data_IF_686525748956
#
_entry.id   IF_686525748956
#
_cell.length_a   1.000
_cell.length_b   1.000
_cell.length_c   1.000
_cell.angle_alpha   90.00
_cell.angle_beta   90.00
_cell.angle_gamma   90.00
#
_symmetry.space_group_name_H-M   'P 1'
#
loop_
_entity.id
_entity.type
_entity.pdbx_description
1 polymer ?
#
# COMPACT_ATOMS: atom_id res chain seq x y z
N UNK A 1 -22.69 -3.68 11.74
CA UNK A 1 -23.05 -3.35 13.41
C UNK A 1 -22.19 -4.89 13.59
N UNK A 2 -21.20 -5.06 13.98
CA UNK A 2 -20.36 -5.85 14.64
C UNK A 2 -19.01 -5.26 14.79
N UNK A 3 -18.06 -6.30 15.96
CA UNK A 3 -16.97 -5.71 16.10
C UNK A 3 -16.67 -4.92 17.05
N UNK A 4 -17.49 -4.21 18.20
CA UNK A 4 -16.81 -3.34 18.77
C UNK A 4 -16.86 -4.52 20.52
N UNK A 5 -17.04 -5.74 20.21
CA UNK A 5 -17.29 -7.03 21.02
C UNK A 5 -15.86 -7.56 21.21
N UNK A 6 -15.22 -7.50 20.83
CA UNK A 6 -13.79 -8.02 20.60
C UNK A 6 -12.43 -7.48 21.23
N UNK A 7 -12.35 -6.20 21.10
CA UNK A 7 -11.49 -5.28 21.76
C UNK A 7 -12.11 -5.62 22.90
N UNK A 8 -12.69 -5.14 23.54
CA UNK A 8 -13.90 -5.29 24.96
C UNK A 8 -13.61 -6.50 25.70
N UNK A 9 -13.43 -7.52 24.74
CA UNK A 9 -13.23 -9.24 25.12
C UNK A 9 -12.33 -9.30 25.71
N UNK A 10 -10.97 -8.88 24.47
CA UNK A 10 -9.52 -8.58 24.73
C UNK A 10 -9.09 -8.13 26.06
N UNK A 11 -9.71 -6.59 25.96
CA UNK A 11 -9.29 -5.98 27.61
C UNK A 11 -10.25 -6.46 29.16
N UNK A 12 -10.99 -7.48 28.45
CA UNK A 12 -11.88 -7.97 29.99
C UNK A 12 -10.31 -9.23 30.46
N UNK A 13 -9.84 -9.76 29.12
CA UNK A 13 -9.25 -11.09 29.01
C UNK A 13 -7.80 -10.78 29.97
N UNK A 14 -6.92 -9.67 29.86
CA UNK A 14 -5.89 -9.03 30.39
C UNK A 14 -6.42 -8.39 31.26
N UNK A 15 -7.50 -7.77 31.63
CA UNK A 15 -7.89 -7.25 33.22
C UNK A 15 -7.75 -8.83 33.90
N UNK A 16 -8.47 -9.09 33.28
CA UNK A 16 -8.63 -11.04 34.08
C UNK A 16 -7.03 -11.98 34.47
N UNK A 17 -6.16 -11.85 33.73
CA UNK A 17 -4.75 -12.19 33.70
C UNK A 17 -3.82 -11.36 34.45
N UNK A 18 -4.43 -10.20 34.63
CA UNK A 18 -3.35 -9.21 35.82
C UNK A 18 -3.74 -9.54 37.07
N UNK A 19 -5.21 -9.75 37.08
CA UNK A 19 -5.98 -10.24 38.44
C UNK A 19 -5.82 -11.72 39.07
N UNK A 20 -5.49 -12.50 38.15
CA UNK A 20 -4.66 -13.64 38.71
C UNK A 20 -3.57 -13.77 39.02
N UNK A 21 -2.72 -12.61 38.81
CA UNK A 21 -1.40 -12.73 38.52
C UNK A 21 -1.18 -12.05 39.95
N UNK A 22 -1.93 -10.62 40.16
CA UNK A 22 -1.95 -10.11 41.42
C UNK A 22 -2.51 -11.19 42.52
N UNK A 23 -3.31 -12.09 42.28
CA UNK A 23 -3.74 -13.15 43.10
C UNK A 23 -2.82 -14.12 43.65
N UNK A 24 -2.05 -14.35 42.73
CA UNK A 24 -1.10 -15.67 42.89
C UNK A 24 0.39 -14.69 43.42
N UNK A 25 0.81 -13.36 43.64
CA UNK A 25 1.60 -12.79 44.37
C UNK A 25 1.04 -12.50 45.66
N UNK A 26 -0.56 -12.31 45.80
CA UNK A 26 -1.08 -12.13 47.30
C UNK A 26 -0.94 -13.40 47.89
N UNK A 27 -1.27 -14.86 47.39
CA UNK A 27 -0.98 -15.93 47.92
C UNK A 27 0.59 -15.92 48.12
N UNK A 28 1.46 -15.64 47.46
CA UNK A 28 3.09 -16.41 47.77
C UNK A 28 3.43 -15.36 49.15
N UNK A 29 2.86 -14.58 49.22
CA UNK A 29 3.83 -13.26 49.98
C UNK A 29 2.27 -13.51 51.12
N UNK A 30 1.66 -14.21 51.55
CA UNK A 30 1.34 -14.85 52.71
C UNK A 30 1.56 -15.50 53.16
N UNK A 31 2.65 -16.43 52.72
CA UNK A 31 3.08 -17.55 52.97
C UNK A 31 4.76 -17.16 53.76
N UNK A 32 4.87 -15.73 53.09
CA UNK A 32 6.25 -15.17 54.04
C UNK A 32 6.12 -13.82 55.53
N UNK A 33 4.82 -14.41 55.74
CA UNK A 33 4.81 -13.57 56.90
C UNK A 33 4.75 -12.05 56.84
N UNK A 34 4.73 -11.32 55.74
CA UNK A 34 5.45 -10.11 55.76
C UNK A 34 3.82 -9.09 55.48
N UNK A 35 2.50 -9.32 56.39
CA UNK A 35 1.54 -8.47 56.27
C UNK A 35 1.32 -7.17 56.04
N UNK A 36 2.46 -6.09 56.31
CA UNK A 36 2.03 -4.20 56.16
C UNK A 36 2.31 -4.10 54.93
N UNK A 37 3.50 -5.17 54.08
CA UNK A 37 3.65 -4.68 52.58
C UNK A 37 1.87 -5.27 51.56
N UNK A 38 0.96 -6.05 52.26
CA UNK A 38 0.11 -6.78 51.76
C UNK A 38 -0.99 -5.84 51.64
N UNK A 39 -1.29 -5.10 52.80
CA UNK A 39 -2.18 -4.26 52.30
C UNK A 39 -1.91 -2.62 51.71
N UNK A 40 -0.76 -2.29 51.75
CA UNK A 40 -0.71 -1.62 50.95
C UNK A 40 -0.52 -1.70 49.11
N UNK A 41 -0.24 -3.08 49.41
CA UNK A 41 -0.05 -3.51 47.78
C UNK A 41 -1.54 -3.82 47.38
N UNK A 42 -2.48 -3.61 48.09
CA UNK A 42 -4.31 -4.27 48.17
C UNK A 42 -4.83 -2.81 47.45
N UNK A 43 -4.21 -1.95 48.41
CA UNK A 43 -4.75 -0.46 48.25
C UNK A 43 -4.32 -0.51 46.94
N UNK A 44 -2.98 0.06 46.40
CA UNK A 44 -2.92 0.22 45.10
C UNK A 44 -3.43 0.03 43.79
N UNK A 45 -3.51 -1.81 44.01
CA UNK A 45 -3.89 -2.59 43.18
C UNK A 45 -5.21 -1.81 42.86
N UNK A 46 -6.62 -1.97 44.13
CA UNK A 46 -7.49 -1.55 43.97
C UNK A 46 -7.95 -0.05 42.89
N UNK A 47 -7.06 0.97 43.48
CA UNK A 47 -7.02 2.33 42.65
C UNK A 47 -6.54 1.79 41.08
N UNK A 48 -5.49 1.15 40.62
CA UNK A 48 -5.21 0.70 39.09
C UNK A 48 -6.42 -0.15 38.73
N UNK A 49 -7.16 -0.99 39.39
CA UNK A 49 -8.07 -1.58 38.75
C UNK A 49 -9.12 -0.80 38.34
N UNK A 50 -9.34 0.25 39.39
CA UNK A 50 -10.36 1.21 39.43
C UNK A 50 -10.54 2.07 38.42
N UNK A 51 -8.69 2.45 38.11
CA UNK A 51 -8.64 3.47 36.94
C UNK A 51 -8.33 2.91 35.58
N UNK A 52 -8.21 1.75 35.50
CA UNK A 52 -8.46 0.59 34.52
C UNK A 52 -9.77 0.65 33.98
N UNK A 53 -10.44 0.43 34.55
CA UNK A 53 -12.01 0.09 34.41
C UNK A 53 -12.60 1.24 34.10
N UNK A 54 -11.86 2.35 34.66
CA UNK A 54 -12.69 4.03 34.28
C UNK A 54 -12.14 3.88 32.84
N UNK A 55 -10.93 3.88 32.36
CA UNK A 55 -10.54 4.13 30.98
C UNK A 55 -10.67 2.93 29.81
N UNK A 56 -11.28 2.30 30.37
CA UNK A 56 -12.26 0.99 29.47
C UNK A 56 -13.28 2.01 29.04
N UNK A 57 -14.13 2.63 30.00
CA UNK A 57 -15.12 3.19 29.49
C UNK A 57 -15.04 4.22 29.27
N UNK A 58 -14.16 5.31 29.15
CA UNK A 58 -13.98 6.17 28.49
C UNK A 58 -13.43 6.16 27.20
N UNK A 59 -12.45 5.08 27.00
CA UNK A 59 -12.32 4.86 25.16
C UNK A 59 -13.73 4.20 24.41
N UNK A 60 -14.79 3.01 25.14
CA UNK A 60 -15.70 3.04 24.40
C UNK A 60 -16.39 4.24 24.68
N UNK A 61 -16.89 4.93 25.78
CA UNK A 61 -17.44 6.33 25.28
C UNK A 61 -17.44 7.08 24.30
N UNK A 62 -15.96 7.39 24.10
CA UNK A 62 -15.32 7.95 22.43
C UNK A 62 -15.49 7.32 21.74
N UNK A 63 -15.66 5.92 21.61
CA UNK A 63 -15.86 5.43 20.21
C UNK A 63 -17.39 4.94 19.79
N UNK A 64 -18.03 5.24 20.77
CA UNK A 64 -19.37 5.25 20.42
C UNK A 64 -20.23 7.00 20.21
N UNK A 65 -19.21 7.93 20.76
CA UNK A 65 -19.54 9.31 20.26
C UNK A 65 -19.02 9.17 19.01
N UNK A 66 -17.99 8.86 18.61
CA UNK A 66 -17.34 8.65 17.23
C UNK A 66 -18.14 8.52 16.43
N UNK A 67 -18.56 7.05 16.58
CA UNK A 67 -19.74 6.49 15.91
C UNK A 67 -20.99 7.11 15.54
N UNK A 68 -21.50 7.60 16.38
CA UNK A 68 -22.64 8.08 16.58
C UNK A 68 -22.33 9.80 15.62
N UNK A 69 -21.36 10.27 16.06
CA UNK A 69 -21.15 11.83 14.83
C UNK A 69 -20.57 11.20 13.75
N UNK A 70 -19.95 10.46 13.42
CA UNK A 70 -20.10 9.05 12.09
C UNK A 70 -21.37 8.94 11.23
N UNK A 71 -22.49 8.50 11.84
CA UNK A 71 -24.19 8.32 11.81
C UNK A 71 -24.52 9.52 11.37
N UNK A 72 -24.30 10.68 12.41
CA UNK A 72 -25.29 11.57 11.71
C UNK A 72 -24.33 12.52 10.88
N UNK A 73 -23.17 12.65 11.03
CA UNK A 73 -22.50 13.46 9.55
C UNK A 73 -23.34 12.67 8.42
N UNK A 74 -22.89 11.16 8.05
CA UNK A 74 -23.56 10.30 6.84
C UNK A 74 -24.62 10.81 6.85
N UNK A 75 -26.28 10.82 7.84
CA UNK A 75 -27.58 11.15 7.94
C UNK A 75 -27.78 12.87 7.36
N UNK A 76 -26.78 13.38 7.91
CA UNK A 76 -27.45 14.98 7.40
C UNK A 76 -26.75 15.15 5.77
N UNK A 77 -24.96 14.43 5.41
CA UNK A 77 -24.93 14.30 3.89
C UNK A 77 -25.70 14.07 3.25
N UNK A 78 -26.57 12.08 3.49
CA UNK A 78 -27.66 11.84 3.06
C UNK A 78 -28.46 12.14 2.66
N UNK A 79 -29.01 13.05 3.70
CA UNK A 79 -30.28 13.80 4.25
C UNK A 79 -30.11 15.46 2.82
N UNK A 80 -29.15 15.99 2.95
CA UNK A 80 -28.89 16.51 1.73
C UNK A 80 -29.24 16.10 0.55
N UNK A 81 -28.28 15.18 0.31
CA UNK A 81 -28.66 14.78 -1.28
C UNK A 81 -29.69 14.08 -1.70
N UNK A 82 -30.41 13.50 -0.63
CA UNK A 82 -32.40 12.85 -0.84
C UNK A 82 -31.62 11.43 -0.95
N UNK A 83 -30.60 11.09 -0.70
CA UNK A 83 -30.42 9.27 -0.46
C UNK A 83 -30.38 8.67 0.78
N UNK A 84 -31.61 7.54 0.78
CA UNK A 84 -32.09 7.07 1.89
C UNK A 84 -31.20 6.02 2.20
N UNK A 85 -30.99 5.72 3.99
CA UNK A 85 -30.01 4.68 4.23
C UNK A 85 -30.41 3.57 3.49
N UNK A 86 -32.18 3.13 3.12
CA UNK A 86 -32.40 1.78 2.06
C UNK A 86 -31.83 2.08 0.78
N UNK A 87 -31.14 3.23 0.28
CA UNK A 87 -30.74 2.98 -1.25
C UNK A 87 -29.31 2.69 -0.85
N UNK A 88 -28.82 2.90 0.18
CA UNK A 88 -27.35 2.65 0.47
C UNK A 88 -27.01 1.14 -0.07
N UNK A 89 -27.89 0.58 0.72
CA UNK A 89 -28.19 -1.22 0.59
C UNK A 89 -28.23 -1.87 -0.86
N UNK A 90 -29.05 -1.00 -2.16
CA UNK A 90 -28.92 -1.26 -3.14
C UNK A 90 -27.83 -0.62 -4.24
N UNK A 91 -26.77 -0.33 -3.37
CA UNK A 91 -25.41 -0.23 -4.40
C UNK A 91 -24.61 -1.46 -4.66
N UNK A 92 -24.34 -1.87 -5.82
CA UNK A 92 -23.06 -2.78 -5.90
C UNK A 92 -21.99 -2.51 -4.88
N UNK A 93 -22.06 -3.74 -4.56
CA UNK A 93 -20.42 -3.25 -3.36
C UNK A 93 -19.35 -3.19 -4.18
N UNK A 94 -19.18 -4.22 -5.16
CA UNK A 94 -17.65 -3.87 -5.85
C UNK A 94 -17.60 -2.84 -6.71
N UNK A 95 -18.31 -2.76 -7.63
CA UNK A 95 -18.16 -1.61 -8.33
C UNK A 95 -17.90 0.19 -7.16
N UNK A 96 -18.70 -0.02 -6.09
CA UNK A 96 -18.64 0.97 -4.86
C UNK A 96 -17.38 0.71 -4.36
N UNK A 97 -16.68 0.06 -4.40
CA UNK A 97 -15.40 0.13 -4.00
C UNK A 97 -14.58 0.21 -4.41
N UNK A 98 -14.77 -0.18 -6.04
CA UNK A 98 -13.51 -0.17 -6.90
C UNK A 98 -13.89 1.61 -7.73
N UNK A 99 -14.38 2.85 -7.84
CA UNK A 99 -15.06 3.92 -7.30
C UNK A 99 -14.55 4.97 -6.60
N UNK A 100 -14.08 4.27 -5.17
CA UNK A 100 -13.57 5.30 -3.89
C UNK A 100 -11.92 4.87 -4.12
N UNK A 101 -11.60 3.93 -4.61
CA UNK A 101 -10.08 3.70 -5.24
C UNK A 101 -10.01 4.14 -6.27
N UNK A 102 -10.72 4.41 -7.37
CA UNK A 102 -10.57 5.10 -8.41
C UNK A 102 -10.21 6.74 -7.82
N UNK A 103 -11.05 7.14 -6.91
CA UNK A 103 -11.23 8.78 -6.33
C UNK A 103 -9.13 9.15 -5.75
N UNK A 104 -8.57 8.09 -5.21
CA UNK A 104 -7.65 7.68 -4.45
C UNK A 104 -6.64 7.37 -5.10
N UNK A 105 -6.57 7.23 -6.52
CA UNK A 105 -5.92 6.81 -7.68
C UNK A 105 -5.12 8.34 -8.38
N UNK A 106 -6.75 9.14 -8.58
CA UNK A 106 -6.90 10.07 -9.18
C UNK A 106 -6.01 11.44 -7.99
N UNK A 107 -6.26 11.17 -6.91
CA UNK A 107 -5.32 11.92 -6.03
C UNK A 107 -4.26 11.97 -5.90
N UNK A 108 -3.60 10.46 -5.46
CA UNK A 108 -2.13 10.19 -5.76
C UNK A 108 -1.15 10.35 -6.95
N UNK A 109 -1.99 10.73 -8.22
CA UNK A 109 -1.56 11.06 -9.81
C UNK A 109 -1.56 12.33 -9.36
N UNK A 110 -2.68 13.18 -8.89
CA UNK A 110 -2.26 14.81 -8.66
C UNK A 110 -1.13 15.22 -8.10
N UNK A 111 -0.72 14.22 -6.72
CA UNK A 111 0.10 14.44 -5.57
C UNK A 111 1.84 14.26 -6.52
N UNK A 112 1.63 13.08 -7.40
CA UNK A 112 3.09 12.21 -7.86
C UNK A 112 3.47 13.57 -8.91
N UNK A 113 2.90 14.34 -9.29
CA UNK A 113 2.91 15.31 -10.81
C UNK A 113 3.31 16.59 -9.60
N UNK A 114 3.18 16.99 -8.46
CA UNK A 114 3.78 18.36 -8.06
C UNK A 114 4.82 18.15 -7.06
N UNK A 115 4.95 16.86 -6.68
CA UNK A 115 6.03 16.79 -6.01
C UNK A 115 7.79 16.34 -6.49
N UNK A 116 8.47 16.75 -6.00
CA UNK A 116 10.14 17.12 -6.78
C UNK A 116 10.94 15.69 -6.76
N UNK A 117 10.27 14.72 -5.87
CA UNK A 117 10.92 13.15 -6.37
C UNK A 117 10.89 12.24 -7.36
N UNK A 118 11.13 12.79 -8.39
CA UNK A 118 11.00 11.69 -9.49
C UNK A 118 12.30 10.96 -9.41
N UNK A 119 13.41 11.85 -9.26
CA UNK A 119 14.81 10.94 -9.89
C UNK A 119 15.46 11.64 -8.73
N UNK A 120 16.30 11.16 -7.70
CA UNK A 120 17.33 11.83 -6.84
C UNK A 120 19.02 11.18 -7.83
N UNK A 121 19.84 12.09 -7.84
CA UNK A 121 21.14 11.89 -8.37
C UNK A 121 21.92 13.17 -7.66
N UNK A 122 23.55 12.60 -8.12
CA UNK A 122 24.98 13.58 -8.23
C UNK A 122 25.18 14.21 -9.41
N UNK A 123 25.65 15.58 -8.97
CA UNK A 123 25.58 16.47 -10.00
C UNK A 123 26.98 17.34 -9.77
N UNK A 124 27.41 17.71 -10.84
CA UNK A 124 28.25 18.43 -10.38
C UNK A 124 28.26 20.16 -11.16
N UNK A 125 28.81 21.44 -10.20
CA UNK A 125 28.98 22.55 -10.52
C UNK A 125 30.35 23.07 -10.11
N UNK A 126 31.02 23.13 -10.91
CA UNK A 126 32.41 23.76 -10.82
C UNK A 126 33.41 22.59 -9.84
N UNK A 127 33.71 21.50 -10.27
CA UNK A 127 34.09 20.57 -9.63
C UNK A 127 33.55 19.98 -8.07
N UNK A 128 32.47 20.63 -7.74
CA UNK A 128 31.67 20.39 -6.40
C UNK A 128 30.51 19.40 -7.06
N UNK A 129 30.03 18.32 -5.72
CA UNK A 129 29.61 17.82 -6.18
C UNK A 129 28.27 17.61 -4.99
N UNK A 130 27.11 17.89 -6.05
CA UNK A 130 25.73 18.36 -5.28
C UNK A 130 24.86 17.40 -5.69
N UNK A 131 24.03 17.08 -4.42
CA UNK A 131 22.82 16.00 -4.57
C UNK A 131 21.54 17.09 -4.88
N UNK A 132 20.96 16.60 -6.13
CA UNK A 132 19.96 16.82 -7.33
C UNK A 132 18.52 16.35 -6.86
N UNK A 133 17.41 16.93 -6.49
CA UNK A 133 16.24 15.96 -6.73
C UNK A 133 15.87 16.86 -8.16
N UNK A 134 15.44 16.07 -8.69
CA UNK A 134 14.48 16.23 -9.80
C UNK A 134 13.14 15.83 -10.17
N UNK A 135 12.39 16.66 -10.44
CA UNK A 135 10.64 16.53 -10.97
C UNK A 135 10.60 16.50 -11.81
N UNK A 136 8.90 16.29 -13.07
CA UNK A 136 9.30 16.30 -14.20
C UNK A 136 9.97 17.54 -15.00
N UNK A 137 9.83 19.01 -14.28
CA UNK A 137 9.73 19.99 -14.88
C UNK A 137 10.81 20.81 -14.46
N UNK A 138 11.26 20.67 -13.09
CA UNK A 138 12.25 21.46 -12.63
C UNK A 138 13.29 20.64 -11.59
N UNK A 139 14.21 20.98 -11.16
CA UNK A 139 15.52 20.18 -10.59
C UNK A 139 15.34 21.11 -8.65
N UNK A 140 15.74 20.53 -7.77
CA UNK A 140 16.22 21.46 -6.35
C UNK A 140 17.29 21.45 -6.37
N UNK A 141 18.04 21.67 -5.78
CA UNK A 141 19.44 21.45 -5.33
C UNK A 141 19.70 21.25 -3.54
N UNK A 142 19.80 20.01 -3.34
CA UNK A 142 19.94 19.88 -1.65
C UNK A 142 18.18 19.61 -1.23
N UNK A 143 18.36 19.87 0.24
CA UNK A 143 17.46 18.98 1.04
C UNK A 143 16.65 20.95 0.84
N UNK A 144 15.04 20.30 -0.13
CA UNK A 144 14.29 21.76 0.09
C UNK A 144 14.57 22.85 -0.77
N UNK A 145 15.67 22.39 -2.06
CA UNK A 145 16.41 23.67 -2.53
C UNK A 145 17.50 24.74 -1.67
N UNK A 146 17.64 24.10 -0.58
CA UNK A 146 18.86 25.09 0.11
C UNK A 146 19.95 25.83 -0.89
N UNK A 147 20.61 24.94 -1.91
CA UNK A 147 21.36 25.30 -2.61
C UNK A 147 21.33 25.54 -3.93
N UNK A 148 19.89 25.84 -4.52
CA UNK A 148 19.29 25.87 -6.11
C UNK A 148 19.73 27.43 -6.34
N UNK A 149 19.77 28.22 -5.94
CA UNK A 149 20.85 29.99 -5.91
C UNK A 149 21.95 29.46 -6.45
N UNK A 150 22.65 28.46 -6.16
CA UNK A 150 24.20 28.19 -6.69
C UNK A 150 23.98 28.14 -8.47
N UNK A 151 22.76 27.49 -9.11
CA UNK A 151 22.97 27.86 -10.45
C UNK A 151 23.12 28.92 -10.97
N UNK A 152 22.59 29.83 -10.16
CA UNK A 152 22.34 31.77 -10.81
C UNK A 152 23.69 31.80 -10.35
N UNK A 153 24.24 31.69 -9.18
CA UNK A 153 25.84 31.92 -8.85
C UNK A 153 27.02 31.54 -9.58
N UNK A 154 26.59 30.14 -9.83
CA UNK A 154 27.88 29.38 -10.86
C UNK A 154 27.81 29.24 -11.78
N UNK A 155 26.68 29.07 -12.74
CA UNK A 155 26.14 28.51 -13.62
C UNK A 155 25.66 29.53 -14.69
N UNK A 156 25.43 30.94 -13.78
CA UNK A 156 24.38 31.92 -14.65
C UNK A 156 23.26 31.63 -15.56
N UNK A 157 22.60 30.75 -14.79
CA UNK A 157 21.21 30.20 -15.05
C UNK A 157 20.01 30.80 -14.60
N UNK A 158 19.22 31.82 -14.90
CA UNK A 158 18.41 32.55 -14.74
C UNK A 158 17.20 31.18 -13.89
N UNK A 159 17.21 31.12 -12.56
CA UNK A 159 16.65 30.21 -12.11
C UNK A 159 15.55 30.51 -11.37
N UNK A 160 14.92 31.83 -11.69
CA UNK A 160 14.09 32.65 -11.50
C UNK A 160 14.67 33.91 -10.14
N UNK A 161 13.70 34.09 -9.54
CA UNK A 161 14.18 35.16 -8.02
C UNK A 161 15.31 34.31 -7.54
N UNK A 162 15.88 34.94 -6.78
CA UNK A 162 16.97 34.30 -5.93
C UNK A 162 16.75 33.50 -4.85
N UNK A 163 15.19 33.97 -4.85
CA UNK A 163 14.80 32.89 -3.57
C UNK A 163 13.60 31.59 -3.97
N UNK A 164 13.98 31.49 -5.14
CA UNK A 164 13.63 30.15 -5.90
C UNK A 164 13.95 28.58 -5.06
N UNK A 165 13.59 28.19 -4.79
CA UNK A 165 13.92 27.06 -4.41
C UNK A 165 14.33 25.86 -5.42
N UNK A 166 13.64 26.13 -6.67
CA UNK A 166 13.23 25.09 -7.76
C UNK A 166 14.01 25.75 -9.34
N UNK A 167 14.69 25.32 -10.09
CA UNK A 167 15.23 25.65 -11.12
C UNK A 167 14.62 25.07 -12.11
N UNK A 168 14.03 25.40 -13.38
CA UNK A 168 13.49 24.80 -14.59
C UNK A 168 14.60 24.09 -15.59
N UNK A 169 13.84 22.75 -15.71
CA UNK A 169 14.79 21.84 -16.51
C UNK A 169 15.16 22.64 -18.32
N UNK A 170 14.56 23.39 -18.44
CA UNK A 170 14.98 23.91 -19.75
C UNK A 170 15.67 25.25 -19.68
N UNK A 171 16.01 25.96 -18.48
CA UNK A 171 16.69 26.65 -18.26
C UNK A 171 17.74 26.20 -18.45
N UNK A 172 18.10 25.02 -18.14
CA UNK A 172 19.16 24.20 -17.49
C UNK A 172 19.96 23.14 -18.78
N UNK A 173 18.88 22.67 -20.10
CA UNK A 173 19.10 22.61 -21.17
C UNK A 173 19.47 23.57 -21.85
N UNK A 174 18.94 24.60 -21.84
CA UNK A 174 19.49 26.19 -22.58
C UNK A 174 20.46 26.57 -22.03
N UNK A 175 21.05 26.22 -20.54
CA UNK A 175 22.34 26.58 -20.38
C UNK A 175 23.72 26.16 -21.16
N UNK A 176 24.10 27.54 -21.22
CA UNK A 176 25.68 27.44 -21.71
C UNK A 176 26.92 27.51 -20.86
N UNK A 177 28.17 26.40 -20.76
CA UNK A 177 29.00 26.60 -19.81
C UNK A 177 29.39 28.08 -19.88
N UNK A 178 30.11 29.13 -18.49
CA UNK A 178 30.66 29.69 -18.36
C UNK A 178 31.62 29.73 -19.20
N UNK A 179 32.31 31.14 -20.52
CA UNK A 179 33.48 31.49 -21.11
C UNK A 179 34.95 30.56 -20.37
N UNK A 180 35.16 29.46 -21.06
CA UNK A 180 36.96 29.04 -20.26
C UNK A 180 36.28 28.26 -19.24
N UNK A 181 35.08 27.52 -18.74
CA UNK A 181 34.90 26.32 -18.07
C UNK A 181 35.42 25.04 -18.48
N UNK A 182 35.88 24.09 -17.38
CA UNK A 182 36.57 22.92 -18.14
C UNK A 182 34.97 22.24 -18.23
N UNK A 183 34.58 21.41 -18.81
CA UNK A 183 33.25 20.76 -19.30
C UNK A 183 33.31 19.88 -18.50
N UNK A 184 34.56 18.88 -17.93
CA UNK A 184 34.12 18.02 -17.27
C UNK A 184 33.73 18.38 -15.37
N UNK A 185 34.18 19.47 -15.06
CA UNK A 185 33.80 20.01 -13.83
C UNK A 185 32.33 20.27 -14.08
N UNK A 186 31.46 20.10 -14.73
CA UNK A 186 30.34 20.38 -14.98
C UNK A 186 29.09 19.10 -15.20
N UNK A 187 27.90 19.27 -14.93
CA UNK A 187 26.80 18.24 -15.40
C UNK A 187 26.58 18.43 -16.87
N UNK A 188 26.96 17.16 -17.91
CA UNK A 188 26.31 17.58 -19.24
C UNK A 188 24.97 18.15 -19.51
N UNK A 189 25.33 19.14 -20.19
CA UNK A 189 24.34 19.39 -20.89
C UNK A 189 22.91 18.32 -22.05
N UNK A 190 23.02 17.57 -22.26
CA UNK A 190 22.52 16.74 -22.59
C UNK A 190 21.79 15.58 -21.63
N UNK A 191 22.60 15.60 -20.12
CA UNK A 191 21.63 15.04 -19.00
C UNK A 191 20.65 16.25 -19.31
N UNK A 192 20.76 16.89 -18.67
CA UNK A 192 19.19 17.92 -18.52
C UNK A 192 18.56 17.96 -19.36
N UNK A 193 18.96 18.16 -20.68
CA UNK A 193 18.09 17.77 -21.66
C UNK A 193 17.29 16.22 -21.95
N UNK A 194 17.59 15.35 -21.83
CA UNK A 194 17.17 14.13 -21.30
C UNK A 194 16.12 14.20 -20.05
N UNK A 195 16.49 14.44 -19.57
CA UNK A 195 15.40 14.73 -18.02
C UNK A 195 14.53 15.50 -18.62
N UNK A 196 14.54 16.70 -19.09
CA UNK A 196 13.35 17.75 -19.70
C UNK A 196 12.38 17.13 -20.68
N UNK A 197 13.19 16.24 -21.52
CA UNK A 197 12.06 15.86 -23.07
C UNK A 197 11.85 14.24 -22.20
N UNK A 198 12.15 13.30 -21.11
CA UNK A 198 11.45 13.05 -20.64
C UNK A 198 10.55 13.14 -19.53
N UNK A 199 10.59 14.17 -19.08
CA UNK A 199 9.54 15.04 -17.93
C UNK A 199 8.56 15.59 -18.56
N UNK A 200 8.93 16.20 -19.96
CA UNK A 200 7.72 16.80 -20.39
C UNK A 200 6.67 15.61 -21.13
N UNK A 201 7.58 14.76 -21.29
CA UNK A 201 6.59 13.28 -22.35
C UNK A 201 6.02 12.37 -21.01
N UNK A 202 6.11 12.89 -19.67
CA UNK A 202 5.47 11.71 -18.65
C UNK A 202 4.49 12.92 -18.58
N UNK A 203 4.58 13.85 -18.17
CA UNK A 203 3.86 14.96 -17.73
C UNK A 203 2.48 14.86 -18.57
N UNK A 204 2.48 14.79 -19.68
CA UNK A 204 1.56 14.83 -20.98
C UNK A 204 0.91 13.43 -20.95
N UNK A 205 1.42 12.49 -20.46
CA UNK A 205 0.92 11.01 -20.66
C UNK A 205 -0.21 10.87 -19.24
N UNK A 206 0.75 11.62 -18.36
CA UNK A 206 -0.21 11.37 -17.07
C UNK A 206 -1.36 12.31 -17.40
N UNK A 207 -1.26 13.87 -17.66
CA UNK A 207 -1.92 14.53 -17.85
C UNK A 207 -3.45 13.98 -18.78
N UNK A 208 -3.14 13.06 -19.84
CA UNK A 208 -3.89 12.59 -20.67
C UNK A 208 -4.37 11.28 -20.21
N UNK A 209 -3.57 10.87 -19.69
CA UNK A 209 -4.42 9.79 -18.42
C UNK A 209 -5.39 10.15 -17.52
N UNK A 210 -5.33 11.10 -17.08
CA UNK A 210 -6.69 12.11 -16.09
C UNK A 210 -7.52 11.94 -16.63
N UNK A 211 -7.66 12.20 -18.06
CA UNK A 211 -8.43 12.01 -18.89
C UNK A 211 -9.90 10.63 -18.47
N UNK A 212 -9.27 9.56 -18.78
CA UNK A 212 -9.83 8.53 -18.60
C UNK A 212 -9.38 7.99 -17.04
N UNK A 213 -9.00 8.74 -16.48
CA UNK A 213 -8.98 8.58 -14.84
C UNK A 213 -10.16 9.49 -14.13
N UNK A 214 -10.62 10.68 -14.64
CA UNK A 214 -11.86 10.99 -14.16
C UNK A 214 -13.29 10.18 -14.97
N UNK A 215 -12.82 9.64 -15.93
CA UNK A 215 -13.63 9.03 -16.74
C UNK A 215 -14.18 7.40 -15.62
N UNK A 216 -13.31 6.62 -15.51
CA UNK A 216 -13.47 5.75 -14.84
C UNK A 216 -14.01 6.01 -12.89
N UNK A 217 -13.55 6.87 -12.43
CA UNK A 217 -14.36 7.62 -11.23
C UNK A 217 -15.92 7.59 -11.38
N UNK A 218 -15.91 8.58 -12.19
CA UNK A 218 -17.44 9.08 -12.29
C UNK A 218 -18.49 7.91 -13.11
N UNK A 219 -17.43 7.51 -14.16
CA UNK A 219 -18.92 5.82 -15.13
C UNK A 219 -18.83 4.90 -13.66
N UNK A 220 -18.02 4.64 -12.73
CA UNK A 220 -18.19 3.34 -12.17
C UNK A 220 -19.07 3.42 -10.83
N UNK A 221 -18.63 4.55 -10.61
CA UNK A 221 -19.74 5.78 -9.37
C UNK A 221 -21.56 5.57 -9.36
N UNK A 222 -21.60 6.08 -10.95
CA UNK A 222 -23.13 6.00 -11.73
C UNK A 222 -23.20 4.72 -11.66
N UNK A 223 -22.15 3.51 -12.34
CA UNK A 223 -22.94 2.01 -12.43
C UNK A 223 -23.19 1.68 -11.02
N UNK A 224 -22.17 1.91 -10.10
CA UNK A 224 -22.64 1.49 -8.35
C UNK A 224 -23.66 2.02 -8.13
N UNK A 225 -23.98 2.89 -8.34
CA UNK A 225 -25.71 3.52 -7.81
C UNK A 225 -26.84 3.44 -9.11
N UNK A 226 -26.53 2.75 -9.96
CA UNK A 226 -27.49 2.61 -10.74
C UNK A 226 -29.09 2.50 -9.90
N UNK A 227 -29.23 1.29 -9.17
CA UNK A 227 -30.21 1.21 -8.38
C UNK A 227 -30.89 1.91 -7.48
N UNK A 228 -30.18 3.52 -7.59
CA UNK A 228 -30.97 4.41 -6.54
C UNK A 228 -31.99 5.56 -7.34
N UNK A 229 -33.31 5.59 -7.18
CA UNK A 229 -34.23 6.18 -7.72
C UNK A 229 -33.86 7.72 -8.71
N UNK A 230 -32.92 8.17 -7.99
CA UNK A 230 -32.23 9.91 -8.92
C UNK A 230 -31.57 9.16 -9.96
N UNK A 231 -30.20 7.86 -9.50
CA UNK A 231 -29.65 7.66 -10.36
C UNK A 231 -29.92 7.27 -11.81
N UNK A 232 -31.23 6.05 -11.48
CA UNK A 232 -31.79 5.11 -12.35
C UNK A 232 -32.50 6.10 -13.44
N UNK A 233 -32.89 7.77 -13.01
CA UNK A 233 -33.66 8.14 -13.85
C UNK A 233 -32.44 9.28 -14.84
N UNK A 234 -31.71 9.10 -14.77
CA UNK A 234 -30.59 9.68 -15.91
C UNK A 234 -29.72 8.32 -16.37
N UNK A 235 -29.68 7.48 -15.97
CA UNK A 235 -28.96 6.24 -16.61
C UNK A 235 -30.47 5.51 -17.67
N UNK A 236 -31.65 5.67 -17.19
CA UNK A 236 -32.95 5.27 -18.13
C UNK A 236 -32.78 6.28 -19.31
N UNK A 237 -32.99 7.59 -18.51
CA UNK A 237 -32.73 8.34 -20.16
C UNK A 237 -31.57 8.35 -20.85
N UNK A 238 -30.08 7.69 -20.51
CA UNK A 238 -29.32 7.47 -21.79
C UNK A 238 -29.61 6.20 -22.17
N UNK A 239 -30.31 5.27 -21.49
CA UNK A 239 -30.83 3.72 -22.31
C UNK A 239 -32.00 4.76 -23.38
N UNK A 240 -33.00 5.61 -23.42
CA UNK A 240 -33.86 6.07 -24.02
C UNK A 240 -32.94 6.50 -25.42
N UNK A 241 -31.61 6.93 -24.88
CA UNK A 241 -30.84 7.79 -26.00
C UNK A 241 -30.27 6.47 -26.95
N UNK A 242 -30.03 5.01 -26.63
CA UNK A 242 -29.64 4.17 -27.07
C UNK A 242 -28.15 3.49 -26.73
N UNK A 243 -28.22 3.92 -25.44
CA UNK A 243 -27.14 3.45 -24.58
C UNK A 243 -26.90 2.50 -24.15
N UNK A 244 -27.23 1.24 -24.47
CA UNK A 244 -27.29 -0.26 -23.62
C UNK A 244 -26.59 -0.48 -22.43
N UNK A 245 -27.04 -0.98 -21.80
CA UNK A 245 -26.06 -1.64 -20.51
C UNK A 245 -25.05 -1.87 -20.83
N UNK A 246 -24.91 -2.62 -22.03
CA UNK A 246 -23.68 -3.63 -22.39
C UNK A 246 -22.33 -2.63 -23.02
N UNK A 247 -23.01 -1.12 -23.99
CA UNK A 247 -22.29 -0.13 -24.25
C UNK A 247 -21.67 0.41 -22.86
N UNK A 248 -22.50 0.56 -21.78
CA UNK A 248 -21.65 1.19 -20.32
C UNK A 248 -20.92 0.51 -20.14
N UNK A 249 -21.18 -1.04 -19.93
CA UNK A 249 -19.85 -1.36 -19.40
C UNK A 249 -18.28 -1.62 -20.38
N UNK A 250 -18.47 -1.61 -21.78
CA UNK A 250 -17.68 -1.34 -22.33
C UNK A 250 -17.04 0.06 -22.32
N UNK A 251 -17.34 0.77 -22.30
CA UNK A 251 -17.10 2.42 -21.86
C UNK A 251 -16.17 2.65 -20.70
N UNK A 252 -17.15 2.11 -19.63
CA UNK A 252 -16.04 2.14 -18.28
C UNK A 252 -14.75 1.31 -18.68
N UNK A 253 -15.04 -0.07 -19.14
CA UNK A 253 -13.64 -1.04 -18.86
C UNK A 253 -12.55 -0.31 -19.97
N UNK A 254 -13.34 0.32 -20.84
CA UNK A 254 -12.33 1.62 -21.82
C UNK A 254 -11.34 2.74 -21.29
N UNK A 255 -12.54 2.91 -19.96
CA UNK A 255 -11.47 4.39 -19.28
C UNK A 255 -10.74 3.39 -18.55
N UNK A 256 -10.81 2.28 -17.77
CA UNK A 256 -9.84 1.44 -17.08
C UNK A 256 -8.53 1.36 -17.64
N UNK A 257 -8.81 0.48 -18.82
CA UNK A 257 -7.77 0.07 -19.68
C UNK A 257 -6.99 1.29 -20.26
N UNK A 258 -7.91 2.81 -20.57
CA UNK A 258 -7.24 3.74 -20.93
C UNK A 258 -6.05 4.51 -19.79
N UNK A 259 -6.93 4.17 -18.89
CA UNK A 259 -6.06 4.94 -17.63
C UNK A 259 -4.82 4.08 -17.17
N UNK A 260 -4.87 2.90 -17.42
CA UNK A 260 -3.81 1.59 -17.35
C UNK A 260 -2.89 2.18 -18.43
N UNK A 261 -3.12 1.75 -19.63
CA UNK A 261 -2.08 2.64 -20.59
C UNK A 261 -1.33 3.62 -20.46
N UNK A 262 -2.18 4.77 -20.26
CA UNK A 262 -1.50 6.23 -19.97
C UNK A 262 -0.60 5.94 -19.06
N UNK A 263 -0.87 5.03 -18.16
CA UNK A 263 0.10 5.03 -16.61
C UNK A 263 1.41 4.32 -17.07
N UNK A 264 1.28 3.25 -18.25
CA UNK A 264 2.20 2.27 -18.03
C UNK A 264 3.34 2.95 -19.31
N UNK A 265 2.92 3.55 -20.07
CA UNK A 265 3.56 4.52 -21.22
C UNK A 265 4.13 5.06 -20.71
N UNK A 266 3.60 6.07 -19.60
CA UNK A 266 4.19 7.51 -18.94
C UNK A 266 5.56 6.57 -18.44
N UNK A 267 5.42 5.78 -17.83
CA UNK A 267 6.54 5.13 -16.84
C UNK A 267 7.54 4.70 -17.72
N UNK A 268 7.14 3.61 -18.30
CA UNK A 268 8.23 3.15 -19.35
C UNK A 268 8.68 4.06 -20.60
N UNK A 269 8.37 5.28 -20.81
CA UNK A 269 8.90 6.06 -21.43
C UNK A 269 9.76 7.43 -20.98
N UNK A 270 9.14 7.59 -19.27
CA UNK A 270 10.18 8.42 -18.34
C UNK A 270 11.16 7.42 -18.05
N UNK A 271 11.32 6.18 -17.83
CA UNK A 271 12.38 5.11 -17.83
C UNK A 271 13.37 4.99 -18.66
N UNK A 272 12.83 5.15 -19.83
CA UNK A 272 13.66 4.89 -20.80
C UNK A 272 14.41 6.02 -21.33
N UNK A 273 14.16 7.27 -21.29
CA UNK A 273 14.79 8.68 -21.69
C UNK A 273 15.68 9.24 -20.71
N UNK A 274 15.14 8.93 -19.07
CA UNK A 274 16.16 9.52 -18.06
C UNK A 274 17.29 8.63 -18.23
N UNK A 275 18.38 9.63 -18.11
CA UNK A 275 20.12 9.68 -18.18
C UNK A 275 20.07 8.69 -17.03
N UNK A 276 21.26 7.91 -17.23
CA UNK A 276 21.97 6.97 -16.30
C UNK A 276 22.34 7.88 -14.71
N UNK A 277 22.76 9.23 -15.63
CA UNK A 277 23.78 10.00 -14.03
C UNK A 277 23.51 11.04 -14.20
N UNK A 278 23.84 11.80 -13.60
CA UNK A 278 23.98 13.31 -13.80
C UNK A 278 25.26 13.85 -13.38
N UNK A 279 26.41 12.92 -14.06
CA UNK A 279 27.70 13.17 -13.80
C UNK A 279 28.77 13.20 -12.91
N UNK A 280 27.74 12.41 -11.98
CA UNK A 280 28.33 11.17 -10.47
C UNK A 280 27.39 10.40 -10.33
N UNK A 281 28.00 9.19 -10.47
CA UNK A 281 27.19 7.75 -9.98
C UNK A 281 25.79 7.41 -10.56
N UNK A 282 25.37 6.71 -10.15
CA UNK A 282 23.66 6.46 -11.04
C UNK A 282 22.76 7.52 -9.88
N UNK A 283 22.12 7.49 -11.19
CA UNK A 283 20.20 7.70 -10.03
C UNK A 283 19.78 7.08 -9.71
N UNK A 284 18.96 7.59 -8.97
CA UNK A 284 18.22 6.27 -8.01
C UNK A 284 16.09 7.18 -8.71
N UNK A 285 15.57 6.25 -9.12
CA UNK A 285 14.15 6.70 -8.71
C UNK A 285 13.27 7.08 -7.37
N UNK A 286 12.51 7.79 -7.21
CA UNK A 286 12.23 8.38 -6.12
C UNK A 286 10.91 8.01 -5.76
N UNK A 287 10.19 8.68 -4.81
CA UNK A 287 9.11 8.78 -4.39
C UNK A 287 8.15 9.03 -5.11
N UNK A 288 8.09 10.06 -5.91
CA UNK A 288 7.02 10.60 -7.17
C UNK A 288 7.14 10.00 -8.02
N UNK A 289 8.15 9.07 -8.52
CA UNK A 289 7.87 8.07 -9.23
C UNK A 289 7.14 6.65 -8.54
N UNK A 290 7.44 6.39 -7.88
CA UNK A 290 6.66 5.11 -6.86
C UNK A 290 5.71 5.41 -6.66
N UNK A 291 4.83 6.33 -6.09
CA UNK A 291 3.36 7.14 -6.27
C UNK A 291 3.03 6.52 -7.82
N UNK A 292 3.21 6.70 -8.68
CA UNK A 292 2.61 7.02 -10.27
C UNK A 292 2.74 5.02 -10.33
N UNK A 293 4.02 4.42 -9.67
CA UNK A 293 3.76 3.07 -9.65
C UNK A 293 3.09 2.37 -8.88
N UNK A 294 2.49 2.27 -7.50
CA UNK A 294 1.57 2.07 -6.66
C UNK A 294 0.18 2.15 -7.67
N UNK A 295 0.36 3.87 -8.02
CA UNK A 295 -1.31 4.09 -8.74
C UNK A 295 -1.37 3.07 -10.31
N UNK A 296 -0.62 2.63 -10.85
CA UNK A 296 -0.57 1.49 -11.66
C UNK A 296 -1.19 0.16 -11.31
N UNK A 297 -0.48 -0.03 -10.32
CA UNK A 297 -0.82 -1.65 -9.66
C UNK A 297 -2.09 -1.48 -8.85
N UNK A 298 -2.71 -0.42 -8.50
CA UNK A 298 -3.50 -0.10 -8.36
C UNK A 298 -4.85 0.10 -9.49
N UNK A 299 -4.27 0.29 -10.24
CA UNK A 299 -5.48 0.51 -11.98
C UNK A 299 -5.61 -0.35 -11.74
N UNK A 300 -4.59 -1.70 -12.05
CA UNK A 300 -4.22 -3.17 -12.28
C UNK A 300 -5.06 -3.93 -11.49
N UNK A 301 -5.45 -3.82 -10.34
CA UNK A 301 -6.15 -5.12 -9.40
C UNK A 301 -7.82 -4.44 -9.80
N UNK A 302 -7.81 -3.36 -9.48
CA UNK A 302 -9.25 -2.62 -9.06
C UNK A 302 -10.06 -2.69 -10.65
N UNK A 303 -8.94 -2.26 -11.70
CA UNK A 303 -9.62 -2.42 -13.14
C UNK A 303 -9.94 -4.20 -13.37
N UNK A 304 -8.85 -5.04 -13.28
CA UNK A 304 -9.34 -6.00 -13.48
C UNK A 304 -10.72 -6.50 -12.34
N UNK A 305 -10.49 -6.56 -11.53
CA UNK A 305 -11.61 -6.98 -10.16
C UNK A 305 -13.17 -6.53 -10.67
N UNK A 306 -13.26 -5.13 -11.47
CA UNK A 306 -14.09 -4.77 -12.01
C UNK A 306 -14.58 -4.86 -13.27
N UNK A 307 -13.26 -5.29 -14.30
CA UNK A 307 -13.92 -6.07 -15.25
C UNK A 307 -14.41 -7.56 -15.66
N UNK A 308 -13.65 -8.36 -14.38
CA UNK A 308 -14.36 -9.51 -14.16
C UNK A 308 -15.45 -9.24 -13.59
N UNK A 309 -16.18 -8.12 -12.58
CA UNK A 309 -17.39 -8.14 -12.48
C UNK A 309 -18.27 -7.66 -13.28
N UNK A 310 -17.93 -6.81 -14.06
CA UNK A 310 -18.98 -6.46 -15.26
C UNK A 310 -19.72 -7.97 -16.31
N UNK A 311 -18.63 -8.61 -16.40
CA UNK A 311 -19.26 -9.42 -17.17
C UNK A 311 -19.17 -10.97 -16.76
N UNK A 312 -19.16 -10.93 -15.33
CA UNK A 312 -19.70 -12.29 -14.55
C UNK A 312 -18.68 -12.87 -14.92
N UNK A 313 -17.51 -12.65 -14.99
CA UNK A 313 -16.42 -14.00 -15.46
C UNK A 313 -15.74 -14.93 -14.35
N UNK A 314 -16.59 -14.56 -13.36
CA UNK A 314 -15.90 -15.17 -12.16
C UNK A 314 -16.77 -16.17 -12.32
N UNK A 315 -16.11 -17.53 -12.68
CA UNK A 315 -16.26 -18.94 -12.30
C UNK A 315 -16.27 -18.68 -10.66
N UNK A 316 -17.45 -18.83 -9.90
CA UNK A 316 -17.43 -18.30 -8.56
C UNK A 316 -16.65 -19.53 -7.51
N UNK A 317 -16.44 -20.32 -8.16
CA UNK A 317 -15.89 -21.56 -6.92
C UNK A 317 -14.53 -21.07 -6.26
N UNK A 318 -13.62 -20.99 -6.78
CA UNK A 318 -12.21 -21.11 -6.31
C UNK A 318 -11.89 -19.74 -5.11
N UNK A 319 -12.68 -17.78 -5.73
CA UNK A 319 -12.14 -17.07 -4.56
C UNK A 319 -12.96 -16.97 -4.09
N UNK A 320 -14.73 -17.26 -3.68
CA UNK A 320 -15.57 -17.43 -3.04
C UNK A 320 -15.12 -18.22 -2.17
N UNK A 321 -15.21 -19.48 -2.56
CA UNK A 321 -14.60 -20.90 -1.49
C UNK A 321 -13.15 -20.86 -0.59
N UNK A 322 -12.06 -19.63 -0.97
CA UNK A 322 -10.87 -19.44 -0.24
C UNK A 322 -11.31 -18.42 0.51
N UNK A 323 -12.47 -17.66 -0.12
CA UNK A 323 -13.02 -16.49 0.86
C UNK A 323 -13.94 -16.99 2.43
N UNK A 324 -14.78 -17.77 2.16
CA UNK A 324 -15.30 -18.57 2.92
C UNK A 324 -14.75 -19.28 3.70
N UNK A 325 -14.20 -20.17 3.38
CA UNK A 325 -12.75 -20.83 4.06
C UNK A 325 -12.19 -20.00 5.11
N UNK A 326 -11.59 -19.11 4.60
CA UNK A 326 -11.37 -17.81 5.81
C UNK A 326 -12.51 -16.72 6.21
N UNK A 327 -13.45 -16.65 6.11
CA UNK A 327 -14.91 -15.89 6.84
C UNK A 327 -14.44 -17.26 7.89
N UNK A 328 -15.12 -18.55 7.61
CA UNK A 328 -15.33 -19.70 8.34
C UNK A 328 -14.45 -20.09 9.90
N UNK A 329 -12.86 -19.56 9.54
CA UNK A 329 -12.06 -20.54 10.44
C UNK A 329 -12.47 -19.54 11.31
N UNK A 330 -12.69 -19.89 12.82
CA UNK A 330 -12.55 -19.08 13.86
C UNK A 330 -11.28 -18.24 14.08
N UNK A 331 -11.65 -17.22 15.20
CA UNK A 331 -10.44 -15.84 14.85
C UNK A 331 -9.34 -16.29 15.81
N UNK A 332 -9.03 -17.22 16.76
CA UNK A 332 -7.89 -17.69 17.56
C UNK A 332 -7.52 -19.16 16.98
N UNK A 333 -7.46 -19.65 15.82
CA UNK A 333 -7.44 -20.63 15.23
C UNK A 333 -5.53 -19.56 14.60
N UNK A 334 -4.11 -20.75 14.73
CA UNK A 334 -3.28 -20.83 13.83
C UNK A 334 -3.64 -20.82 12.32
N UNK A 335 -5.01 -21.81 11.84
CA UNK A 335 -4.82 -21.50 10.35
C UNK A 335 -5.21 -19.85 9.55
N UNK A 336 -6.27 -19.18 10.77
CA UNK A 336 -6.54 -17.19 10.47
C UNK A 336 -5.26 -16.89 10.51
N UNK A 337 -4.52 -16.96 12.06
CA UNK A 337 -3.47 -16.36 12.08
C UNK A 337 -2.50 -16.06 10.76
N UNK A 338 -2.10 -17.41 10.05
CA UNK A 338 -1.75 -17.30 9.07
C UNK A 338 -1.70 -16.86 7.92
N UNK A 339 -3.59 -17.21 7.31
CA UNK A 339 -3.86 -15.82 6.17
C UNK A 339 -4.08 -14.77 6.87
N UNK A 340 -3.63 -14.08 7.99
CA UNK A 340 -3.59 -12.71 8.33
C UNK A 340 -2.49 -12.37 7.95
N UNK A 341 -1.48 -13.09 9.05
CA UNK A 341 0.03 -12.48 8.42
C UNK A 341 0.71 -12.07 7.25
N UNK A 342 0.17 -13.49 6.29
CA UNK A 342 0.00 -13.37 4.93
C UNK A 342 -0.28 -12.08 3.83
N UNK A 343 -1.92 -11.72 4.65
CA UNK A 343 -2.54 -10.97 3.93
C UNK A 343 -1.65 -9.33 4.06
N UNK A 344 -1.19 -9.28 5.60
CA UNK A 344 -0.52 -8.26 6.08
C UNK A 344 0.66 -8.59 5.13
N UNK A 345 1.81 -9.06 5.56
CA UNK A 345 2.36 -9.30 4.40
C UNK A 345 2.61 -8.92 2.64
N UNK A 346 1.68 -8.99 2.40
CA UNK A 346 1.27 -8.70 1.20
C UNK A 346 1.06 -7.32 1.20
N UNK A 347 -0.11 -6.72 1.89
CA UNK A 347 -0.10 -5.48 1.99
C UNK A 347 0.81 -4.57 2.16
N UNK A 348 1.87 -5.08 2.86
CA UNK A 348 3.80 -4.27 2.96
C UNK A 348 4.30 -4.06 1.50
N UNK A 349 4.14 -5.93 0.95
CA UNK A 349 4.82 -6.05 0.25
C UNK A 349 4.23 -4.65 -1.33
N UNK A 350 2.90 -4.57 -1.01
CA UNK A 350 2.16 -3.51 -2.55
C UNK A 350 3.06 -2.37 -2.34
N UNK A 351 2.64 -1.85 -0.84
CA UNK A 351 3.01 -0.66 -0.29
C UNK A 351 4.70 -0.27 -0.56
N UNK A 352 5.50 -1.29 -0.61
CA UNK A 352 7.12 -1.06 -1.00
C UNK A 352 7.30 -1.37 -2.38
N UNK A 353 6.25 -1.43 -2.79
CA UNK A 353 6.31 -1.36 -4.38
C UNK A 353 6.70 -0.48 -4.93
N UNK A 354 5.92 0.97 -3.70
CA UNK A 354 6.27 2.20 -4.11
C UNK A 354 7.84 2.08 -4.16
N UNK A 355 8.68 1.84 -3.45
CA UNK A 355 10.11 2.09 -3.58
C UNK A 355 10.52 1.02 -4.83
N UNK A 356 10.74 -0.20 -4.51
CA UNK A 356 11.29 -1.01 -5.13
C UNK A 356 10.64 -2.40 -5.35
N UNK A 357 10.41 -3.19 -7.01
CA UNK A 357 9.87 -4.29 -6.76
C UNK A 357 10.54 -5.57 -6.30
N UNK A 358 9.84 -5.73 -5.23
CA UNK A 358 10.46 -6.99 -4.53
C UNK A 358 9.92 -8.27 -5.00
N UNK A 359 10.64 -9.20 -5.07
CA UNK A 359 10.39 -10.72 -6.22
C UNK A 359 10.44 -11.46 -4.60
N UNK A 360 10.49 -11.23 -3.50
CA UNK A 360 9.44 -11.61 -1.97
C UNK A 360 8.23 -11.67 -2.20
N UNK A 361 7.61 -11.02 -2.90
CA UNK A 361 5.90 -11.14 -2.86
C UNK A 361 5.59 -12.37 -3.47
N UNK A 362 6.79 -13.17 -4.31
CA UNK A 362 6.24 -14.50 -4.17
C UNK A 362 6.49 -15.10 -3.55
N UNK A 363 7.08 -15.22 -2.28
CA UNK A 363 7.33 -16.15 -0.96
C UNK A 363 5.70 -15.96 -0.79
N UNK A 364 5.01 -14.50 -0.31
CA UNK A 364 3.35 -15.06 -0.12
C UNK A 364 2.84 -15.47 -1.21
N UNK A 365 2.82 -15.52 -2.30
CA UNK A 365 1.82 -16.68 -3.09
C UNK A 365 1.67 -17.91 -3.17
N UNK A 366 3.11 -18.21 -2.89
CA UNK A 366 4.17 -19.52 -2.49
C UNK A 366 3.29 -20.25 -1.22
N UNK A 367 3.20 -19.50 -0.24
CA UNK A 367 2.70 -19.64 1.12
C UNK A 367 1.26 -20.19 0.75
N UNK A 368 0.52 -18.77 0.53
CA UNK A 368 -1.13 -18.69 -0.06
C UNK A 368 -1.46 -20.21 -0.72
N UNK A 369 -0.52 -20.35 -1.49
CA UNK A 369 -0.90 -21.95 -2.49
C UNK A 369 -0.62 -22.83 -1.64
N UNK A 370 0.65 -22.98 -0.42
CA UNK A 370 0.64 -23.91 0.56
C UNK A 370 -0.51 -24.09 1.59
N UNK A 371 -1.18 -23.50 1.79
CA UNK A 371 -2.20 -22.85 2.62
C UNK A 371 -3.34 -23.81 2.32
N UNK A 372 -3.84 -23.67 0.96
CA UNK A 372 -5.00 -23.82 0.00
C UNK A 372 -4.75 -25.41 0.08
N UNK A 373 -3.85 -25.69 -1.06
CA UNK A 373 -3.73 -26.84 -1.87
C UNK A 373 -2.98 -28.30 -1.01
N UNK A 374 -2.40 -27.51 0.53
CA UNK A 374 -1.99 -28.50 1.75
C UNK A 374 -1.19 -29.10 1.00
N UNK A 375 0.13 -29.03 -0.06
CA UNK A 375 1.02 -29.64 -0.48
C UNK A 375 2.50 -29.24 0.47
N UNK A 376 2.75 -29.94 1.30
CA UNK A 376 4.38 -30.32 1.47
C UNK A 376 5.51 -29.55 1.13
N UNK A 377 5.59 -29.85 -0.08
CA UNK A 377 6.62 -28.85 -1.04
C UNK A 377 6.75 -27.81 -0.89
N UNK A 378 5.66 -27.30 -1.13
CA UNK A 378 5.30 -26.16 -1.24
C UNK A 378 5.80 -24.73 0.11
N UNK A 379 5.47 -25.61 1.09
CA UNK A 379 5.82 -25.77 2.68
C UNK A 379 7.64 -25.60 2.65
N UNK A 380 8.06 -26.52 2.28
CA UNK A 380 9.50 -26.36 2.14
C UNK A 380 9.88 -25.57 1.44
N UNK A 381 9.42 -25.49 0.21
CA UNK A 381 9.87 -24.43 -0.66
C UNK A 381 10.04 -22.89 -0.13
N UNK A 382 8.87 -22.71 0.37
CA UNK A 382 8.24 -21.29 1.29
C UNK A 382 9.87 -20.70 2.22
N UNK A 383 10.12 -21.71 2.90
CA UNK A 383 11.06 -22.30 4.54
C UNK A 383 12.45 -22.04 4.02
N UNK A 384 12.85 -22.71 3.13
CA UNK A 384 14.17 -22.23 2.13
C UNK A 384 14.25 -20.64 1.67
N UNK A 385 13.14 -20.92 1.08
CA UNK A 385 13.31 -19.41 0.01
C UNK A 385 13.14 -17.94 1.52
N UNK A 386 12.40 -18.11 2.47
CA UNK A 386 11.98 -17.01 3.43
C UNK A 386 13.49 -17.64 3.89
N UNK A 387 14.27 -18.50 4.30
CA UNK A 387 15.53 -18.33 5.16
C UNK A 387 16.59 -17.45 4.21
N UNK A 388 16.95 -17.85 3.00
CA UNK A 388 17.30 -17.05 2.51
C UNK A 388 17.21 -15.38 2.15
N UNK A 389 15.91 -15.34 1.74
CA UNK A 389 15.60 -13.89 1.89
C UNK A 389 15.74 -13.52 3.53
N UNK A 390 15.33 -13.67 4.42
CA UNK A 390 15.48 -13.50 6.08
C UNK A 390 17.50 -13.32 5.93
N UNK A 391 18.42 -14.23 4.89
CA UNK A 391 19.62 -13.50 5.15
C UNK A 391 19.76 -12.03 4.67
N UNK A 392 19.12 -11.95 3.68
CA UNK A 392 19.60 -10.85 2.53
C UNK A 392 19.17 -9.67 3.29
N UNK A 393 17.64 -9.28 3.99
CA UNK A 393 17.06 -8.84 4.17
C UNK A 393 17.95 -8.28 5.87
N UNK A 394 18.69 -9.27 6.70
CA UNK A 394 19.64 -8.95 7.39
C UNK A 394 20.59 -8.15 7.52
N UNK A 395 21.34 -8.27 6.21
CA UNK A 395 22.67 -7.43 5.67
C UNK A 395 22.26 -6.51 5.18
N UNK A 396 21.04 -6.20 4.47
CA UNK A 396 20.38 -4.99 3.87
C UNK A 396 20.35 -3.86 5.38
N UNK A 397 19.57 -4.65 6.30
CA UNK A 397 19.77 -3.81 7.55
C UNK A 397 20.89 -3.43 8.22
N UNK A 398 21.70 -4.13 7.96
CA UNK A 398 23.08 -3.77 8.62
C UNK A 398 23.97 -2.57 7.85
N UNK A 399 23.47 -2.28 6.47
CA UNK A 399 24.35 -1.35 5.35
C UNK A 399 22.89 -0.19 5.64
N UNK A 400 21.62 -0.30 6.54
CA UNK A 400 21.14 1.00 6.76
C UNK A 400 21.63 2.02 7.39
N UNK A 401 22.15 3.42 6.73
CA UNK A 401 21.75 4.18 7.79
C UNK A 401 21.57 4.29 9.62
N UNK A 402 22.32 4.33 9.98
CA UNK A 402 21.96 4.59 11.60
C UNK A 402 21.29 6.01 11.97
N UNK A 403 21.44 7.08 11.35
CA UNK A 403 20.98 8.16 11.76
C UNK A 403 19.64 8.50 10.92
N UNK A 404 18.52 7.72 11.85
CA UNK A 404 17.32 7.94 11.58
C UNK A 404 16.71 9.38 11.48
N UNK A 405 17.29 10.29 12.12
CA UNK A 405 16.69 11.96 11.72
C UNK A 405 17.05 12.54 10.90
N UNK A 406 17.81 12.12 10.08
CA UNK A 406 17.75 12.63 8.56
C UNK A 406 17.32 11.84 7.32
N UNK A 407 16.16 10.62 7.42
CA UNK A 407 15.21 10.06 6.79
C UNK A 407 14.25 11.23 6.26
N UNK A 408 14.44 11.16 4.79
CA UNK A 408 12.71 11.86 4.69
C UNK A 408 11.28 11.22 4.80
N UNK A 409 10.57 12.16 5.17
CA UNK A 409 9.45 10.92 5.54
C UNK A 409 8.90 9.66 4.53
N UNK A 410 9.68 9.71 3.56
CA UNK A 410 9.10 8.48 2.39
C UNK A 410 10.02 7.58 2.38
N UNK A 411 11.12 7.66 2.87
CA UNK A 411 12.31 6.93 3.19
C UNK A 411 11.48 5.57 4.90
N UNK A 412 11.50 6.60 5.72
CA UNK A 412 11.01 6.61 7.13
C UNK A 412 9.35 5.29 6.87
N UNK A 413 8.80 6.01 6.16
CA UNK A 413 7.50 4.96 5.82
C UNK A 413 7.90 3.82 5.36
N UNK A 414 8.97 3.76 4.49
CA UNK A 414 9.43 2.60 3.20
C UNK A 414 9.87 1.29 4.48
N UNK A 415 11.24 2.23 5.09
CA UNK A 415 11.79 1.35 6.52
C UNK A 415 11.14 0.88 7.13
N UNK A 416 9.89 1.62 7.43
CA UNK A 416 9.19 1.13 8.30
C UNK A 416 8.41 -0.13 8.10
N UNK A 417 7.98 -0.56 7.05
CA UNK A 417 7.55 -1.23 6.16
C UNK A 417 8.67 -2.78 5.84
N UNK A 418 9.55 -2.30 5.76
CA UNK A 418 10.64 -3.29 5.66
C UNK A 418 10.66 -3.69 6.88
N UNK A 419 11.20 -2.91 7.96
CA UNK A 419 10.77 -3.87 9.38
C UNK A 419 9.73 -4.80 9.65
N UNK A 420 8.72 -4.43 9.45
CA UNK A 420 7.27 -5.21 9.47
C UNK A 420 6.91 -5.98 8.64
N UNK A 421 7.65 -6.32 7.72
CA UNK A 421 7.80 -7.42 6.32
C UNK A 421 8.69 -8.02 7.21
N UNK A 422 9.98 -8.19 7.52
CA UNK A 422 10.87 -8.85 8.06
C UNK A 422 10.41 -9.62 9.57
N UNK A 423 10.10 -8.46 10.35
CA UNK A 423 9.45 -9.31 11.68
C UNK A 423 8.18 -10.55 11.09
N UNK A 424 7.28 -10.01 9.88
CA UNK A 424 6.47 -10.71 9.53
C UNK A 424 7.05 -12.68 9.28
N UNK A 425 7.88 -12.19 8.32
CA UNK A 425 8.81 -13.10 7.93
C UNK A 425 9.12 -14.51 8.87
N UNK A 426 9.70 -13.52 10.02
CA UNK A 426 9.78 -14.69 11.39
C UNK A 426 8.75 -14.93 12.03
N UNK A 427 7.11 -14.27 12.07
CA UNK A 427 6.24 -14.40 12.52
C UNK A 427 5.85 -16.24 11.58
N UNK A 428 5.43 -15.83 10.72
CA UNK A 428 4.72 -16.84 9.48
C UNK A 428 5.65 -18.11 9.46
N UNK A 429 7.23 -18.14 9.98
CA UNK A 429 7.69 -19.45 9.66
C UNK A 429 7.10 -19.99 11.19
N UNK A 430 6.75 -19.29 12.12
CA UNK A 430 6.86 -19.61 13.51
C UNK A 430 4.73 -20.21 13.24
N UNK A 431 4.26 -19.50 12.78
CA UNK A 431 2.77 -19.79 12.72
C UNK A 431 2.84 -21.14 11.85
N UNK A 432 3.80 -21.38 10.43
CA UNK A 432 3.74 -22.85 9.54
C UNK A 432 4.13 -23.65 10.87
N UNK A 433 5.14 -23.77 11.79
CA UNK A 433 5.54 -24.95 12.82
C UNK A 433 3.99 -24.88 13.02
N UNK A 434 3.63 -24.21 13.82
CA UNK A 434 2.68 -24.36 14.97
C UNK A 434 1.20 -25.50 14.41
N UNK A 435 0.85 -24.63 12.82
CA UNK A 435 -0.11 -25.38 12.16
C UNK A 435 0.73 -26.36 11.73
N UNK A 436 1.53 -26.62 11.78
CA UNK A 436 1.83 -28.09 11.01
C UNK A 436 2.21 -29.32 12.51
N UNK A 437 2.27 -28.54 13.51
CA UNK A 437 1.91 -29.53 14.80
C UNK A 437 0.41 -29.61 15.40
N UNK A 438 -0.28 -28.83 15.05
CA UNK A 438 -1.92 -28.57 15.30
C UNK A 438 -2.53 -30.15 14.21
N UNK A 439 -1.95 -30.04 13.02
CA UNK A 439 -2.32 -30.95 11.76
C UNK A 439 -1.70 -32.32 12.06
N UNK A 440 -0.74 -32.66 12.98
CA UNK A 440 -0.43 -33.83 12.88
C UNK A 440 -0.92 -34.09 14.35
N UNK A 441 -1.42 -33.29 14.83
CA UNK A 441 -2.08 -33.81 16.33
C UNK A 441 -3.27 -34.39 16.29
N UNK A 442 -4.07 -33.20 15.03
CA UNK A 442 -5.51 -33.96 13.89
C UNK A 442 -5.23 -35.09 13.72
N UNK A 443 -4.53 -36.31 13.06
CA UNK A 443 -4.60 -37.33 12.59
C UNK A 443 -4.93 -37.23 11.20
N UNK A 444 -3.21 -36.82 10.53
CA UNK A 444 -3.60 -37.04 8.81
C UNK A 444 -4.30 -36.50 7.88
N UNK A 445 -3.52 -35.39 7.24
CA UNK A 445 -3.62 -34.78 5.94
C UNK A 445 -2.25 -34.42 5.08
N UNK A 446 -1.60 -35.66 5.01
CA UNK A 446 -0.32 -35.63 4.17
C UNK A 446 -0.92 -36.92 2.75
N UNK A 447 -1.52 -36.32 2.17
CA UNK A 447 -1.02 -36.88 0.89
C UNK A 447 0.64 -37.11 0.44
N UNK A 448 0.83 -38.13 1.01
CA UNK A 448 2.24 -38.40 0.64
C UNK A 448 1.58 -38.64 -1.14
N UNK A 449 2.86 -38.22 -1.93
CA UNK A 449 2.38 -38.61 -3.73
C UNK A 449 2.41 -39.96 -3.61
N UNK A 450 1.45 -40.50 -4.03
CA UNK A 450 1.48 -41.57 -4.07
C UNK A 450 1.85 -41.65 -6.14
N UNK A 451 2.77 -42.33 -6.06
CA UNK A 451 2.47 -42.24 -7.96
C UNK A 451 1.65 -42.42 -8.78
N UNK A 452 0.74 -43.11 -7.81
CA UNK A 452 -1.02 -43.36 -8.25
C UNK A 452 -2.08 -42.51 -8.74
N UNK A 453 -1.66 -41.48 -8.28
CA UNK A 453 -2.39 -39.91 -8.20
C UNK A 453 -2.55 -39.52 -9.65
N UNK A 454 -1.56 -39.66 -10.31
CA UNK A 454 -1.13 -39.05 -11.98
C UNK A 454 -2.09 -38.78 -12.96
N UNK A 455 -2.89 -40.41 -12.88
CA UNK A 455 -3.77 -40.39 -13.69
C UNK A 455 -5.07 -40.09 -13.73
N UNK A 456 -5.07 -39.38 -13.14
CA UNK A 456 -6.73 -38.69 -12.95
C UNK A 456 -6.64 -36.97 -13.14
N UNK A 457 -5.35 -36.50 -13.60
CA UNK A 457 -5.03 -34.65 -13.98
C UNK A 457 -5.04 -34.02 -14.99
N UNK A 458 -4.78 -35.57 -15.66
CA UNK A 458 -4.49 -34.98 -17.04
C UNK A 458 -5.98 -34.86 -18.43
N UNK A 459 -7.13 -35.02 -17.53
CA UNK A 459 -8.67 -34.12 -17.85
C UNK A 459 -8.81 -32.90 -17.25
N UNK A 460 -8.63 -32.35 -16.66
CA UNK A 460 -8.77 -31.11 -15.98
C UNK A 460 -7.91 -29.76 -16.50
N UNK A 461 -6.51 -30.40 -17.35
CA UNK A 461 -6.31 -28.90 -17.54
C UNK A 461 -6.14 -28.94 -19.17
N UNK A 462 -7.36 -29.30 -19.97
CA UNK A 462 -7.88 -29.46 -21.17
C UNK A 462 -9.20 -29.15 -21.29
N UNK A 463 -10.03 -28.28 -20.05
CA UNK A 463 -11.42 -27.85 -21.04
C UNK A 463 -11.62 -25.99 -20.51
#
# INVERSE_FOLDING_TARGET
MADGSSASAKAGEIVAKLRDAAQKVLTKNSDTGNYVILDEAKEKYQVLAARSSNLSRDVRDQYQALALRGSTLSRDVLGKTGITPEDLSKVHRVPAFVALAAIFINLLLIFSRYNTGWVKGFMKINGKVYEAYVSLMAVELGEGGADTWRFHEEMGVDCGTSDSEYCMLSSLCEASLPEGADPSAYTPTEAWCALEEAGKLAQTLLWLGFIPGIGTMFLTLLFAAKEIGKVGTYLSKAEKQGISMTIQKYAISACWVGLWAFLFISMVAYAAEVPDGLGVGLISLEASFGVVRLSFLLVSIFGSLLIVSLFDMWRADGFIEAWMEFAETPLCSVKKALYLELMLQMCCYLLMFIDKVQWELLLVVICVYYVDAKVRNFMLMYVVLSSASILFDLVELCFMPQDWENYTPGQTFTHGLFMTVLTLKILILGTIYLYEKEMKAQGGAWRSFHPDDIEGREDEIAE
#
